data_IF_515924069234
#
_entry.id   IF_515924069234
#
_cell.length_a   1.000
_cell.length_b   1.000
_cell.length_c   1.000
_cell.angle_alpha   90.00
_cell.angle_beta   90.00
_cell.angle_gamma   90.00
#
_symmetry.space_group_name_H-M   'P 1'
#
loop_
_entity.id
_entity.type
_entity.pdbx_description
1 polymer ?
#
# COMPACT_ATOMS: atom_id res chain seq x y z
N UNK A 1 12.79 -24.42 -19.79
CA UNK A 1 11.44 -24.59 -19.33
C UNK A 1 11.80 -24.39 -18.44
N UNK A 2 10.68 -23.16 -17.94
CA UNK A 2 10.74 -22.63 -16.89
C UNK A 2 9.49 -23.42 -15.87
N UNK A 3 9.56 -23.70 -15.04
CA UNK A 3 8.90 -24.89 -14.04
C UNK A 3 7.73 -23.56 -13.48
N UNK A 4 6.78 -23.60 -14.25
CA UNK A 4 5.43 -22.69 -13.23
C UNK A 4 5.18 -23.60 -12.41
N UNK A 5 5.58 -22.95 -10.80
CA UNK A 5 5.02 -23.61 -9.59
C UNK A 5 4.10 -23.19 -9.03
N UNK A 6 2.65 -24.27 -9.00
CA UNK A 6 1.55 -23.77 -8.94
C UNK A 6 1.40 -22.94 -7.39
N UNK A 7 0.82 -21.69 -7.73
CA UNK A 7 0.17 -20.96 -6.53
C UNK A 7 -0.36 -21.47 -5.39
N UNK A 8 0.31 -22.26 -4.06
CA UNK A 8 -0.01 -22.63 -3.04
C UNK A 8 -1.64 -22.02 -3.07
N UNK A 9 -2.71 -22.84 -2.30
CA UNK A 9 -3.80 -22.46 -2.20
C UNK A 9 -4.13 -21.30 -1.49
N UNK A 10 -5.30 -20.64 -1.60
CA UNK A 10 -5.50 -19.78 -0.74
C UNK A 10 -5.86 -20.52 0.66
N UNK A 11 -5.39 -19.95 1.43
CA UNK A 11 -6.04 -20.27 3.10
C UNK A 11 -7.21 -19.09 3.13
N UNK A 12 -8.60 -19.96 3.46
CA UNK A 12 -9.08 -19.46 3.27
C UNK A 12 -9.57 -18.65 5.04
N UNK A 13 -8.88 -17.98 5.47
CA UNK A 13 -9.02 -17.26 6.66
C UNK A 13 -10.45 -17.00 6.96
N UNK A 14 -10.91 -17.45 7.53
CA UNK A 14 -12.29 -17.87 8.14
C UNK A 14 -12.93 -15.81 7.83
N UNK A 15 -14.04 -16.42 6.61
CA UNK A 15 -14.51 -15.11 6.03
C UNK A 15 -16.01 -15.01 7.61
N UNK A 16 -16.02 -14.10 8.55
CA UNK A 16 -16.88 -13.65 9.40
C UNK A 16 -18.10 -12.86 8.88
N UNK A 17 -18.64 -13.49 8.36
CA UNK A 17 -20.03 -13.42 7.30
C UNK A 17 -21.13 -12.37 8.23
N UNK A 18 -21.34 -11.02 7.92
CA UNK A 18 -22.13 -9.61 8.54
C UNK A 18 -21.51 -8.33 8.55
N UNK A 19 -22.89 -8.04 8.29
CA UNK A 19 -22.59 -6.63 7.92
C UNK A 19 -21.83 -5.86 8.98
N UNK A 20 -21.25 -4.87 8.54
CA UNK A 20 -20.52 -3.95 10.16
C UNK A 20 -21.00 -3.46 10.03
N UNK A 21 -21.28 -3.18 11.83
CA UNK A 21 -22.75 -2.75 12.49
C UNK A 21 -21.82 -1.14 12.94
N UNK A 22 -20.74 -0.96 13.22
CA UNK A 22 -19.39 0.58 13.45
C UNK A 22 -18.62 0.66 12.53
N UNK A 23 -17.97 1.63 12.25
CA UNK A 23 -16.54 2.19 11.90
C UNK A 23 -15.67 1.26 12.54
N UNK A 24 -15.96 1.63 14.08
CA UNK A 24 -15.00 0.35 15.50
C UNK A 24 -14.87 -0.74 14.83
N UNK A 25 -16.00 -1.17 14.59
CA UNK A 25 -16.40 -3.01 14.25
C UNK A 25 -15.64 -3.29 12.87
N UNK A 26 -15.82 -2.20 12.04
CA UNK A 26 -15.03 -2.32 10.72
C UNK A 26 -13.33 -2.04 10.58
N UNK A 27 -12.90 -1.70 11.87
CA UNK A 27 -11.53 -1.47 11.93
C UNK A 27 -11.13 -2.46 12.76
N UNK A 28 -11.96 -3.25 13.94
CA UNK A 28 -11.06 -4.52 14.46
C UNK A 28 -11.43 -5.80 13.74
N UNK A 29 -12.07 -5.53 12.36
CA UNK A 29 -12.53 -6.71 11.69
C UNK A 29 -11.56 -6.63 10.37
N UNK A 30 -10.67 -6.26 10.30
CA UNK A 30 -9.66 -5.53 9.09
C UNK A 30 -8.96 -6.62 9.03
N UNK A 31 -8.88 -7.52 8.27
CA UNK A 31 -7.72 -8.67 8.05
C UNK A 31 -6.92 -8.26 7.92
N UNK A 32 -5.33 -8.22 8.20
CA UNK A 32 -3.70 -7.60 7.67
C UNK A 32 -3.71 -8.58 6.50
N UNK A 33 -2.49 -8.38 5.89
CA UNK A 33 -1.74 -9.24 4.94
C UNK A 33 -0.34 -8.86 4.84
N UNK A 34 0.68 -9.84 5.01
CA UNK A 34 1.93 -9.77 4.77
C UNK A 34 1.97 -10.05 3.28
N UNK A 35 3.29 -9.22 2.28
CA UNK A 35 2.92 -9.94 1.05
C UNK A 35 4.56 -9.43 0.70
N UNK A 36 5.46 -10.73 0.19
CA UNK A 36 7.03 -10.60 0.07
C UNK A 36 7.12 -9.97 -1.33
N UNK A 37 7.55 -8.86 -1.79
CA UNK A 37 7.43 -8.06 -2.79
C UNK A 37 8.80 -9.12 -4.24
N UNK A 38 9.30 -9.95 -3.11
CA UNK A 38 10.43 -10.56 -3.74
C UNK A 38 10.56 -11.86 -4.23
N UNK A 39 9.51 -12.69 -3.62
CA UNK A 39 8.93 -13.81 -4.00
C UNK A 39 7.18 -13.78 -4.39
N UNK A 40 6.90 -11.90 -4.74
CA UNK A 40 5.24 -12.27 -4.96
C UNK A 40 4.25 -13.44 -4.32
N UNK A 41 4.58 -13.90 -2.91
CA UNK A 41 3.62 -14.83 -2.34
C UNK A 41 3.47 -13.67 -1.07
N UNK A 42 1.64 -14.05 -0.57
CA UNK A 42 1.44 -13.96 0.53
C UNK A 42 2.21 -14.22 1.82
N UNK A 43 2.26 -13.75 2.98
CA UNK A 43 2.92 -14.46 3.81
C UNK A 43 2.21 -14.39 5.08
N UNK A 44 2.21 -15.27 6.22
CA UNK A 44 1.58 -15.49 7.84
C UNK A 44 2.62 -14.06 8.60
N UNK A 45 3.65 -13.60 8.07
CA UNK A 45 4.54 -12.78 8.96
C UNK A 45 5.24 -11.90 8.21
N UNK A 46 6.35 -11.01 9.00
CA UNK A 46 6.64 -10.41 8.66
C UNK A 46 8.38 -11.34 7.48
N UNK A 47 8.52 -12.52 8.01
CA UNK A 47 9.71 -13.14 7.99
C UNK A 47 9.70 -13.62 6.74
N UNK A 48 10.01 -13.41 5.42
CA UNK A 48 9.93 -14.24 4.20
C UNK A 48 10.80 -15.59 4.02
N UNK A 49 10.73 -16.42 3.46
CA UNK A 49 11.56 -17.83 3.18
C UNK A 49 12.67 -17.18 2.62
N UNK A 50 13.05 -16.53 1.57
CA UNK A 50 13.99 -15.99 0.79
C UNK A 50 15.54 -14.67 1.06
N UNK A 51 14.44 -14.91 2.89
CA UNK A 51 15.37 -14.17 3.64
C UNK A 51 15.05 -12.56 3.81
N UNK A 52 14.12 -11.95 2.64
CA UNK A 52 13.54 -10.63 2.50
C UNK A 52 12.24 -10.49 3.64
N UNK A 53 12.31 -9.16 4.09
CA UNK A 53 11.46 -8.49 5.04
C UNK A 53 9.95 -8.80 3.94
N UNK A 54 8.74 -9.12 4.38
CA UNK A 54 7.53 -9.08 4.03
C UNK A 54 6.70 -7.54 4.31
N UNK A 55 6.17 -6.86 3.37
CA UNK A 55 5.32 -5.69 3.59
C UNK A 55 4.09 -5.91 3.92
N UNK A 56 3.72 -5.10 5.17
CA UNK A 56 2.32 -5.30 5.74
C UNK A 56 1.25 -4.23 4.59
N UNK A 57 0.07 -4.66 4.90
CA UNK A 57 -0.75 -4.38 4.47
C UNK A 57 -2.00 -4.16 5.90
N UNK A 58 -2.52 -3.54 6.20
CA UNK A 58 -3.71 -3.01 7.47
C UNK A 58 -4.79 -3.75 6.48
N UNK A 59 -5.56 -3.71 5.56
CA UNK A 59 -6.71 -4.36 5.31
C UNK A 59 -6.43 -4.87 3.39
N UNK A 60 -7.55 -5.55 3.52
CA UNK A 60 -7.56 -6.52 2.17
C UNK A 60 -7.69 -5.70 1.04
N UNK A 61 -8.70 -4.55 1.50
CA UNK A 61 -8.83 -3.78 0.30
C UNK A 61 -7.62 -3.23 0.13
N UNK A 62 -6.50 -2.45 0.67
CA UNK A 62 -5.53 -2.03 0.11
C UNK A 62 -4.36 -2.88 -0.53
N UNK A 63 -4.61 -3.89 -0.04
CA UNK A 63 -3.62 -5.15 -0.58
C UNK A 63 -4.21 -5.35 -2.01
N UNK A 64 -5.30 -5.88 -2.31
CA UNK A 64 -6.16 -5.76 -3.75
C UNK A 64 -5.97 -4.76 -4.60
N UNK A 65 -5.75 -3.50 -3.72
CA UNK A 65 -4.78 -2.45 -4.56
C UNK A 65 -3.73 -2.66 -5.26
N UNK A 66 -2.83 -2.56 -4.48
CA UNK A 66 -1.60 -3.14 -4.42
C UNK A 66 -1.41 -4.37 -5.38
N UNK A 67 -2.46 -5.31 -5.29
CA UNK A 67 -1.92 -6.01 -6.23
C UNK A 67 -2.15 -5.63 -8.07
N UNK A 68 -3.35 -4.66 -8.15
CA UNK A 68 -3.31 -4.29 -9.20
C UNK A 68 -2.11 -3.48 -9.78
N UNK A 69 -1.51 -2.83 -8.67
CA UNK A 69 -0.11 -2.54 -9.54
C UNK A 69 0.93 -3.38 -9.21
N UNK A 70 1.21 -4.39 -8.71
CA UNK A 70 2.25 -5.37 -8.81
C UNK A 70 1.85 -5.84 -10.24
N UNK A 71 0.49 -6.19 -10.65
CA UNK A 71 0.13 -7.05 -11.99
C UNK A 71 0.47 -5.44 -12.97
N UNK A 72 0.42 -4.63 -12.92
CA UNK A 72 1.15 -3.53 -14.05
C UNK A 72 2.30 -3.59 -14.22
N UNK A 73 2.84 -3.39 -12.84
CA UNK A 73 4.49 -3.69 -13.25
C UNK A 73 5.15 -4.70 -13.57
N UNK A 74 3.94 -6.09 -13.47
CA UNK A 74 4.69 -7.06 -14.27
C UNK A 74 4.35 -7.14 -15.56
N UNK A 75 3.77 -6.10 -16.18
CA UNK A 75 3.00 -6.45 -17.54
C UNK A 75 3.96 -5.06 -18.29
N UNK A 76 4.94 -4.19 -17.17
CA UNK A 76 5.66 -3.33 -17.83
C UNK A 76 4.98 -2.12 -17.80
N UNK A 77 3.62 -1.88 -17.60
CA UNK A 77 2.84 -0.61 -17.83
C UNK A 77 3.41 0.56 -16.87
N UNK A 78 4.27 -0.12 -15.38
CA UNK A 78 5.12 1.00 -14.19
C UNK A 78 6.08 -0.24 -14.16
N UNK A 79 7.28 0.83 -13.52
CA UNK A 79 8.23 0.45 -12.74
C UNK A 79 8.15 1.01 -11.59
N UNK A 80 9.49 0.17 -11.24
CA UNK A 80 9.90 0.99 -9.55
C UNK A 80 9.15 0.77 -8.40
N UNK A 81 8.22 0.12 -8.36
CA UNK A 81 6.81 0.13 -7.68
C UNK A 81 7.46 -0.25 -6.30
N UNK A 82 7.28 1.10 -5.22
CA UNK A 82 7.40 0.78 -3.91
C UNK A 82 6.14 1.06 -2.90
N UNK A 83 6.09 0.19 -2.17
CA UNK A 83 4.66 0.52 -1.16
C UNK A 83 5.14 1.07 0.27
N UNK A 84 4.60 1.94 0.68
CA UNK A 84 4.95 2.83 1.50
C UNK A 84 5.77 3.67 1.62
N UNK A 85 6.44 4.30 0.87
CA UNK A 85 7.43 5.42 0.38
C UNK A 85 7.12 6.40 1.79
N UNK A 86 8.01 6.63 2.92
CA UNK A 86 8.15 7.99 3.81
C UNK A 86 8.94 9.06 2.86
N UNK A 87 7.91 10.31 3.60
CA UNK A 87 7.92 11.58 3.15
C UNK A 87 8.57 12.30 4.54
N UNK A 88 9.77 11.87 5.91
CA UNK A 88 9.62 13.17 6.92
C UNK A 88 9.53 14.71 6.05
N UNK A 89 8.75 15.40 7.06
CA UNK A 89 8.21 16.56 6.65
C UNK A 89 8.71 17.63 7.95
N UNK A 90 10.41 17.81 7.42
CA UNK A 90 10.77 18.99 8.82
C UNK A 90 11.10 20.61 8.30
N UNK A 91 10.69 20.89 9.20
CA UNK A 91 10.61 22.54 8.65
C UNK A 91 11.49 23.22 10.01
N UNK A 92 12.20 23.96 9.41
CA UNK A 92 13.47 24.28 10.33
C UNK A 92 14.39 23.69 11.02
N UNK A 93 14.70 22.00 10.18
CA UNK A 93 15.28 21.23 10.79
C UNK A 93 14.58 20.27 11.90
N UNK A 94 13.56 20.46 12.00
CA UNK A 94 12.84 19.88 12.67
C UNK A 94 11.61 19.02 12.47
N UNK A 95 11.59 17.65 12.99
CA UNK A 95 10.67 16.98 11.93
C UNK A 95 9.19 16.95 13.13
N UNK A 96 8.42 17.67 11.65
CA UNK A 96 7.06 17.82 11.96
C UNK A 96 5.77 16.73 11.99
N UNK A 97 6.41 16.10 10.87
CA UNK A 97 5.15 14.39 10.56
C UNK A 97 5.99 14.10 9.66
N UNK A 98 5.62 12.31 9.62
CA UNK A 98 5.99 11.65 8.16
C UNK A 98 4.48 11.73 7.40
N UNK A 99 5.01 11.88 6.38
CA UNK A 99 3.94 11.40 5.54
C UNK A 99 4.25 10.24 4.69
N UNK A 100 3.07 9.06 4.78
CA UNK A 100 3.97 7.79 4.16
C UNK A 100 2.47 8.07 2.94
N UNK A 101 2.79 7.91 1.82
CA UNK A 101 1.92 7.32 0.60
C UNK A 101 1.51 5.86 0.64
N UNK A 102 0.58 5.61 0.08
CA UNK A 102 0.37 4.15 -0.53
C UNK A 102 1.46 3.23 -0.86
N UNK A 103 1.63 4.12 -2.10
CA UNK A 103 2.62 3.80 -3.42
C UNK A 103 3.26 4.76 -4.23
N UNK A 104 4.43 4.65 -4.57
CA UNK A 104 5.46 5.55 -5.41
C UNK A 104 5.54 4.22 -6.38
N UNK A 105 6.18 4.66 -7.81
CA UNK A 105 5.80 4.29 -8.83
C UNK A 105 6.58 5.19 -9.79
N UNK A 106 7.08 4.43 -11.12
CA UNK A 106 7.11 5.27 -12.26
C UNK A 106 6.06 4.83 -13.81
N UNK A 107 5.55 6.04 -14.56
CA UNK A 107 4.58 5.39 -15.52
C UNK A 107 5.52 4.58 -16.56
N UNK A 108 4.62 4.42 -17.50
CA UNK A 108 5.40 4.22 -18.44
C UNK A 108 6.34 5.33 -19.47
N UNK A 109 5.97 6.75 -19.17
CA UNK A 109 6.72 7.72 -19.65
C UNK A 109 7.69 8.02 -18.20
N UNK A 110 7.89 6.98 -17.44
CA UNK A 110 9.37 7.61 -16.59
C UNK A 110 8.58 8.53 -15.47
N UNK A 111 7.20 9.30 -15.89
CA UNK A 111 7.00 10.38 -14.64
C UNK A 111 7.21 9.30 -13.15
N UNK A 112 7.24 9.97 -12.41
CA UNK A 112 7.37 9.62 -10.78
C UNK A 112 5.55 10.32 -10.53
N UNK A 113 4.92 8.91 -9.85
CA UNK A 113 3.86 8.87 -9.34
C UNK A 113 3.82 8.75 -8.17
N UNK A 114 2.89 9.45 -6.95
CA UNK A 114 2.85 8.63 -5.71
C UNK A 114 1.23 8.96 -5.42
N UNK A 115 1.16 7.88 -4.88
CA UNK A 115 -0.43 7.66 -5.22
C UNK A 115 -1.04 7.03 -3.46
N UNK A 116 -2.01 7.94 -3.01
CA UNK A 116 -2.39 7.59 -1.45
C UNK A 116 -4.09 7.12 -2.02
N UNK A 117 -4.17 5.63 -1.79
CA UNK A 117 -5.43 4.89 -1.15
C UNK A 117 -6.20 5.31 -0.15
N UNK A 118 -7.72 5.07 -1.27
CA UNK A 118 -8.79 5.68 0.22
C UNK A 118 -9.62 4.16 0.28
N UNK A 119 -9.84 3.38 1.00
CA UNK A 119 -11.05 3.19 0.70
C UNK A 119 -12.68 3.27 0.48
N UNK A 120 -12.63 4.69 1.25
CA UNK A 120 -13.51 5.48 0.95
C UNK A 120 -13.18 7.37 1.28
N UNK A 121 -14.04 8.10 0.92
CA UNK A 121 -14.21 9.66 1.27
C UNK A 121 -14.07 9.95 2.59
N UNK A 122 -14.91 9.33 3.20
CA UNK A 122 -15.31 9.40 4.36
C UNK A 122 -13.91 9.19 5.68
N UNK A 123 -12.82 8.75 4.74
CA UNK A 123 -11.44 8.30 5.81
C UNK A 123 -10.51 9.35 5.45
N UNK A 124 -10.61 10.59 4.60
CA UNK A 124 -9.62 11.69 4.99
C UNK A 124 -10.18 12.61 5.67
N UNK A 125 -9.12 12.44 7.14
CA UNK A 125 -9.37 12.80 8.53
C UNK A 125 -8.37 14.18 8.04
N UNK A 126 -8.79 15.30 8.82
CA UNK A 126 -7.95 17.21 8.66
C UNK A 126 -6.52 16.93 8.79
N UNK A 127 -6.00 15.63 9.48
CA UNK A 127 -4.73 15.38 9.67
C UNK A 127 -3.84 14.85 8.20
N UNK A 128 -4.43 13.84 7.44
CA UNK A 128 -3.86 13.59 6.40
C UNK A 128 -3.82 15.00 5.70
N UNK A 129 -4.76 15.57 5.23
CA UNK A 129 -4.36 16.85 4.30
C UNK A 129 -3.57 17.57 4.34
N UNK A 130 -3.29 17.74 6.01
CA UNK A 130 -2.21 18.47 6.33
C UNK A 130 -0.77 17.68 5.99
N UNK A 131 -1.03 17.05 6.54
CA UNK A 131 0.53 15.74 5.66
C UNK A 131 0.63 15.75 4.42
N UNK A 132 -0.21 15.67 3.95
CA UNK A 132 0.08 15.68 2.04
C UNK A 132 0.36 16.85 1.78
N UNK A 133 -0.38 18.06 1.82
CA UNK A 133 0.34 19.32 1.41
C UNK A 133 1.76 20.27 2.01
N UNK A 134 1.43 19.45 3.11
CA UNK A 134 3.18 19.90 3.69
C UNK A 134 4.37 18.61 2.85
N UNK A 135 3.83 17.40 2.53
CA UNK A 135 4.65 16.59 2.15
C UNK A 135 5.06 17.53 0.40
N UNK A 136 3.79 17.25 -0.14
CA UNK A 136 3.93 18.06 -1.56
C UNK A 136 4.58 19.46 -1.48
N UNK A 137 4.18 20.13 -0.52
CA UNK A 137 4.90 21.71 -0.32
C UNK A 137 6.51 21.64 -0.61
N UNK A 138 7.37 20.32 0.25
CA UNK A 138 8.71 20.11 1.07
C UNK A 138 9.03 19.36 -0.25
N UNK A 139 9.16 18.59 -0.94
CA UNK A 139 9.38 17.68 -1.95
C UNK A 139 8.83 17.80 -3.20
N UNK A 140 8.01 19.25 -3.41
CA UNK A 140 7.98 19.11 -4.98
C UNK A 140 6.97 18.14 -5.79
N UNK A 141 6.27 16.85 -5.11
CA UNK A 141 5.75 15.86 -5.28
C UNK A 141 4.12 16.75 -5.85
N UNK A 142 3.51 15.42 -6.55
CA UNK A 142 2.23 15.45 -6.83
C UNK A 142 1.91 14.00 -5.86
N UNK A 143 0.48 13.92 -5.50
CA UNK A 143 0.50 12.80 -4.98
C UNK A 143 -1.15 13.16 -5.30
N UNK A 144 -1.44 11.83 -6.24
CA UNK A 144 -3.13 11.17 -6.31
C UNK A 144 -3.50 10.70 -5.39
N UNK A 145 -5.17 10.92 -5.65
CA UNK A 145 -6.21 10.65 -4.57
C UNK A 145 -6.69 9.41 -5.57
N UNK A 146 -6.36 8.13 -4.83
CA UNK A 146 -6.88 6.70 -5.40
C UNK A 146 -8.29 6.46 -4.48
N UNK A 147 -9.45 6.17 -5.31
CA UNK A 147 -10.60 6.05 -4.09
C UNK A 147 -10.86 4.30 -4.83
N UNK A 148 -11.73 3.23 -4.23
CA UNK A 148 -12.07 2.14 -4.78
C UNK A 148 -13.30 1.95 -5.05
#
# INVERSE_FOLDING_TARGET
>A
MTTFVPGRQWNKGQQRSGAFQSFGDAVQRAIPVWFCMRCREQREAKACRCGADAVYFPSTSEFKAFQRRAMLELAGAITDLKPHPRFPCKVNGVLVCTYTADWEYRDQHGRRIIEDFKGSRAHQDGGSKVRRKLASAIYGIEITIVEK
#
